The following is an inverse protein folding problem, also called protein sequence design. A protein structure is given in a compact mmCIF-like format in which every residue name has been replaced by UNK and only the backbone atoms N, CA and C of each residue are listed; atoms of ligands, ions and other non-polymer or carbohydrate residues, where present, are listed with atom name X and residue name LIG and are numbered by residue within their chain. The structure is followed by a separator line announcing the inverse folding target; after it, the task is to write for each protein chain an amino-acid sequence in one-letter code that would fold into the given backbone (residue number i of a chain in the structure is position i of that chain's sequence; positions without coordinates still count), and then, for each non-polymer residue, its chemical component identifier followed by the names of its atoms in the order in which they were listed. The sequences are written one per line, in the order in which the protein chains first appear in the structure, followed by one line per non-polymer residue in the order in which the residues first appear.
data_IF_685115048954
#
_entry.id   IF_685115048954
#
_cell.length_a   1.000
_cell.length_b   1.000
_cell.length_c   1.000
_cell.angle_alpha   90.00
_cell.angle_beta   90.00
_cell.angle_gamma   90.00
#
_symmetry.space_group_name_H-M   'P 1'
#
loop_
_entity.id
_entity.type
_entity.pdbx_description
1 polymer ?
#
# COMPACT_ATOMS: atom_id res chain seq x y z
N UNK A 1 12.15 2.28 -16.84
CA UNK A 1 13.51 2.49 -15.90
C UNK A 1 13.91 1.39 -15.57
N UNK A 2 15.36 0.44 -15.31
CA UNK A 2 15.58 -0.55 -15.06
C UNK A 2 15.07 -0.78 -13.06
N UNK A 3 14.58 -1.40 -12.67
CA UNK A 3 14.21 -2.06 -11.71
C UNK A 3 15.31 -1.52 -10.30
N UNK A 4 16.07 -1.79 -10.50
CA UNK A 4 17.54 -1.58 -9.57
C UNK A 4 17.55 -0.29 -9.79
N UNK A 5 17.64 0.68 -10.48
CA UNK A 5 17.92 2.23 -10.81
C UNK A 5 16.44 2.59 -10.15
N UNK A 6 15.27 2.21 -10.29
CA UNK A 6 14.02 3.03 -9.95
C UNK A 6 13.71 2.95 -7.99
N UNK A 7 14.31 2.05 -7.78
CA UNK A 7 14.11 1.92 -6.42
C UNK A 7 15.28 2.67 -5.30
N UNK A 8 16.05 2.92 -5.57
CA UNK A 8 17.10 4.16 -5.13
C UNK A 8 16.25 5.47 -4.68
N UNK A 9 15.67 5.83 -6.29
CA UNK A 9 15.17 7.15 -6.35
C UNK A 9 13.94 6.93 -5.80
N UNK A 10 13.12 5.77 -6.13
CA UNK A 10 11.70 5.90 -4.83
C UNK A 10 11.76 6.14 -3.29
N UNK A 11 13.06 5.60 -2.61
CA UNK A 11 13.40 5.55 -1.41
C UNK A 11 14.23 6.87 -1.48
N UNK A 12 14.87 7.95 -2.28
CA UNK A 12 15.12 9.00 -2.13
C UNK A 12 14.13 9.79 -2.23
N UNK A 13 13.48 9.81 -3.02
CA UNK A 13 11.77 10.30 -3.10
C UNK A 13 10.67 10.47 -1.89
N UNK A 14 10.64 9.20 -1.65
CA UNK A 14 10.33 9.09 -0.06
C UNK A 14 10.59 9.48 1.35
N UNK A 15 12.04 9.62 1.00
CA UNK A 15 13.05 10.00 1.86
C UNK A 15 12.26 12.11 2.25
N UNK A 16 12.89 12.14 0.64
CA UNK A 16 12.36 14.05 0.58
C UNK A 16 11.32 14.40 0.75
N UNK A 17 10.16 13.56 -0.06
CA UNK A 17 8.59 14.06 0.60
C UNK A 17 7.96 13.51 2.11
N UNK A 18 9.06 13.13 2.85
CA UNK A 18 8.51 12.56 4.58
C UNK A 18 9.78 13.11 5.12
N UNK A 19 10.48 13.85 5.00
CA UNK A 19 11.58 14.50 5.76
C UNK A 19 11.49 15.24 7.15
N UNK A 20 10.06 15.38 7.40
CA UNK A 20 9.81 16.28 8.60
C UNK A 20 8.77 15.32 8.99
N UNK A 21 8.83 14.12 8.87
CA UNK A 21 7.87 13.24 9.60
C UNK A 21 9.02 12.41 11.40
N UNK A 22 9.72 13.40 11.59
CA UNK A 22 10.53 13.21 12.92
C UNK A 22 9.47 13.44 14.24
N UNK A 23 8.09 13.34 13.76
CA UNK A 23 7.35 13.88 15.25
C UNK A 23 6.19 12.42 15.30
N UNK A 24 6.03 11.41 13.83
CA UNK A 24 5.70 10.18 13.67
C UNK A 24 4.19 10.13 12.70
N UNK A 25 4.27 9.27 11.73
CA UNK A 25 5.17 7.93 11.18
C UNK A 25 7.01 8.64 11.38
N UNK A 26 8.02 8.04 11.53
CA UNK A 26 9.08 8.10 11.70
C UNK A 26 9.82 7.10 10.76
N UNK A 27 10.34 7.78 9.46
CA UNK A 27 10.70 6.97 8.53
C UNK A 27 12.25 6.64 8.64
N UNK A 28 12.13 5.44 8.88
CA UNK A 28 13.84 5.00 9.27
C UNK A 28 13.90 3.47 8.14
N UNK A 29 14.85 4.00 6.93
CA UNK A 29 15.58 2.73 6.16
C UNK A 29 16.21 2.06 6.14
N UNK A 30 16.98 2.70 7.23
CA UNK A 30 17.71 2.02 7.70
C UNK A 30 17.82 0.91 8.56
N UNK A 31 17.24 1.61 9.57
CA UNK A 31 16.83 0.25 10.40
C UNK A 31 15.40 -0.44 10.55
N UNK A 32 14.65 0.10 9.82
CA UNK A 32 13.24 -1.13 9.91
C UNK A 32 12.87 -0.85 8.44
N UNK A 33 11.73 -1.93 8.14
CA UNK A 33 11.24 -2.65 6.83
C UNK A 33 10.46 -1.23 6.43
N UNK A 34 10.35 -1.07 5.17
CA UNK A 34 9.21 0.30 4.87
C UNK A 34 8.75 -0.53 3.47
N UNK A 35 7.10 -0.46 3.79
CA UNK A 35 6.25 -0.79 2.96
C UNK A 35 6.20 0.43 1.64
N UNK A 36 6.20 0.68 0.51
CA UNK A 36 5.75 1.85 -0.20
C UNK A 36 4.35 1.40 -1.31
N UNK A 37 3.39 1.33 -1.39
CA UNK A 37 2.91 1.25 -2.35
C UNK A 37 3.34 2.29 -3.50
N UNK A 38 2.87 2.49 -5.17
CA UNK A 38 3.20 2.61 -6.37
C UNK A 38 2.03 2.22 -6.27
N UNK A 39 0.77 3.67 -7.16
CA UNK A 39 -0.77 3.22 -7.93
C UNK A 39 0.06 2.96 -9.83
N UNK A 40 -0.68 2.61 -10.77
CA UNK A 40 -0.60 2.53 -11.92
C UNK A 40 0.64 1.92 -12.59
N UNK A 41 1.64 0.95 -11.83
CA UNK A 41 2.84 0.79 -12.32
C UNK A 41 3.24 -0.89 -12.54
N UNK A 42 4.13 -1.21 -13.61
CA UNK A 42 4.36 -2.87 -13.77
C UNK A 42 5.91 -2.99 -13.56
N UNK A 43 6.44 -3.88 -13.04
CA UNK A 43 7.39 -4.77 -13.01
C UNK A 43 7.88 -5.48 -14.17
N UNK A 44 8.35 -4.96 -15.39
CA UNK A 44 8.25 -6.19 -16.55
C UNK A 44 9.65 -5.91 -16.64
N UNK A 45 10.43 -7.72 -16.67
CA UNK A 45 11.69 -7.65 -17.06
C UNK A 45 12.72 -6.98 -16.70
N UNK A 46 12.34 -7.59 -15.46
CA UNK A 46 13.17 -6.08 -15.01
C UNK A 46 13.52 -4.60 -15.06
N UNK A 47 11.98 -3.51 -15.51
CA UNK A 47 11.67 -2.96 -15.66
C UNK A 47 10.71 -2.38 -15.43
N UNK A 48 10.78 -1.17 -14.67
CA UNK A 48 9.24 -0.23 -13.86
C UNK A 48 9.08 0.70 -15.26
N UNK A 49 7.42 0.24 -15.33
CA UNK A 49 7.28 1.06 -16.14
C UNK A 49 5.74 1.22 -15.72
N UNK A 50 4.90 2.58 -16.65
CA UNK A 50 3.69 2.72 -16.21
C UNK A 50 2.88 1.92 -16.97
N UNK A 51 0.89 1.74 -16.28
CA UNK A 51 0.13 1.17 -17.00
C UNK A 51 -0.72 2.02 -16.86
N UNK A 52 -2.27 1.36 -17.48
CA UNK A 52 -3.29 2.19 -16.99
C UNK A 52 -4.15 2.80 -15.86
N UNK A 53 -3.36 2.68 -14.38
CA UNK A 53 -4.00 2.81 -13.61
C UNK A 53 -5.83 3.02 -13.11
N UNK A 54 -6.31 1.93 -13.89
CA UNK A 54 -7.51 1.36 -13.91
C UNK A 54 -8.21 0.93 -12.71
N UNK A 55 -9.54 1.28 -12.52
CA UNK A 55 -9.68 0.90 -11.31
C UNK A 55 -10.63 -0.56 -11.39
N UNK A 56 -10.62 -1.03 -10.26
CA UNK A 56 -10.91 -2.55 -10.32
C UNK A 56 -10.11 -3.78 -10.66
N UNK A 57 -8.46 -3.14 -10.92
CA UNK A 57 -7.82 -4.01 -11.28
C UNK A 57 -6.69 -4.30 -9.88
N UNK A 58 -5.48 -5.16 -10.19
CA UNK A 58 -4.71 -5.49 -9.58
C UNK A 58 -3.45 -5.08 -10.32
N UNK A 59 -3.11 -3.91 -10.81
CA UNK A 59 -2.45 -2.99 -11.07
C UNK A 59 -1.42 -1.80 -10.68
N UNK A 60 -1.14 -2.09 -9.01
CA UNK A 60 -0.50 -1.30 -8.11
C UNK A 60 0.52 -2.18 -8.26
N UNK A 61 1.97 -1.84 -7.51
CA UNK A 61 2.95 -2.64 -7.07
C UNK A 61 3.52 -1.87 -5.63
N UNK A 62 3.12 -2.50 -4.43
CA UNK A 62 3.51 -2.98 -3.11
C UNK A 62 5.06 -3.37 -2.86
N UNK A 63 5.94 -2.28 -2.68
CA UNK A 63 7.51 -2.43 -2.23
C UNK A 63 7.61 -3.04 -0.82
N UNK A 64 8.33 -4.09 -0.91
CA UNK A 64 8.89 -4.05 0.81
C UNK A 64 10.04 -4.06 1.16
N UNK A 65 10.60 -2.91 0.96
CA UNK A 65 11.78 -2.34 1.68
C UNK A 65 12.71 -3.29 2.57
N UNK A 66 13.86 -3.64 2.60
CA UNK A 66 14.84 -4.28 3.92
C UNK A 66 15.38 -2.93 3.95
N UNK A 67 15.75 -3.42 5.40
CA UNK A 67 16.57 -2.48 6.18
C UNK A 67 18.32 -1.91 5.19
N UNK A 68 18.26 -1.03 5.35
CA UNK A 68 19.74 -0.06 4.61
C UNK A 68 18.96 0.18 3.29
N UNK A 69 17.81 -0.50 2.61
CA UNK A 69 17.92 0.28 1.13
C UNK A 69 18.35 -0.40 0.42
N UNK A 70 18.71 -1.81 0.71
CA UNK A 70 19.78 -2.54 -0.93
C UNK A 70 19.22 -3.82 -1.13
N UNK A 71 17.63 -4.60 -0.48
CA UNK A 71 17.56 -4.74 -1.04
C UNK A 71 15.63 -5.03 -1.22
N UNK A 72 15.03 -5.36 -1.59
CA UNK A 72 13.49 -5.18 -1.65
C UNK A 72 13.13 -6.67 -1.93
N UNK A 73 11.42 -6.69 -1.79
CA UNK A 73 10.53 -7.41 -2.91
C UNK A 73 9.74 -6.28 -3.23
N UNK A 74 8.96 -6.69 -4.05
CA UNK A 74 7.52 -6.64 -4.79
C UNK A 74 6.33 -7.69 -5.08
N UNK A 75 5.05 -6.93 -4.71
CA UNK A 75 4.06 -8.02 -5.20
C UNK A 75 3.16 -6.96 -5.83
N UNK A 76 2.51 -7.77 -6.71
CA UNK A 76 1.45 -7.32 -7.51
C UNK A 76 -0.12 -7.35 -6.54
N UNK A 77 -0.65 -5.82 -6.32
CA UNK A 77 -1.28 -5.35 -5.63
C UNK A 77 -2.93 -4.49 -6.50
N UNK A 78 -3.65 -4.01 -5.63
CA UNK A 78 -4.51 -2.91 -5.60
C UNK A 78 -4.01 -2.06 -4.44
N UNK A 79 -3.97 -0.78 -4.80
CA UNK A 79 -4.15 0.23 -3.41
C UNK A 79 -5.69 0.67 -3.42
N UNK A 80 -6.43 0.88 -4.87
CA UNK A 80 -7.87 0.72 -5.29
C UNK A 80 -8.93 0.37 -4.39
N UNK A 81 -9.84 0.97 -4.37
CA UNK A 81 -11.09 -0.15 -4.34
C UNK A 81 -11.25 -0.79 -5.57
N UNK A 82 -12.48 -2.50 -5.54
CA UNK A 82 -12.95 -2.81 -6.41
C UNK A 82 -13.96 -2.63 -6.36
N UNK A 83 -14.87 -2.81 -7.81
CA UNK A 83 -16.31 -2.70 -8.07
C UNK A 83 -16.86 -3.36 -6.91
N UNK A 84 -18.24 -2.97 -6.21
CA UNK A 84 -19.10 -3.28 -5.43
C UNK A 84 -20.57 -2.64 -5.83
N UNK A 85 -21.89 -3.47 -5.65
CA UNK A 85 -22.88 -3.13 -5.31
C UNK A 85 -22.82 -2.47 -4.37
N UNK A 86 -24.09 -1.24 -4.19
CA UNK A 86 -24.42 -0.19 -3.16
C UNK A 86 -24.56 -1.33 -1.74
N UNK A 87 -25.51 -2.53 -1.99
CA UNK A 87 -25.82 -3.44 -0.70
C UNK A 87 -25.09 -4.07 -0.25
N UNK A 88 -23.97 -3.93 -1.41
CA UNK A 88 -22.88 -4.58 -0.78
C UNK A 88 -21.85 -3.80 0.49
N UNK A 89 -21.41 -2.53 -0.39
CA UNK A 89 -20.97 -1.52 0.39
C UNK A 89 -21.69 -1.22 1.91
N UNK A 90 -23.10 -0.99 1.95
CA UNK A 90 -23.99 -1.02 2.92
C UNK A 90 -24.20 -2.12 3.97
N UNK A 91 -24.24 -3.57 3.52
CA UNK A 91 -24.03 -4.81 4.26
C UNK A 91 -21.87 -5.00 4.71
N UNK A 92 -21.36 -3.98 4.41
CA UNK A 92 -19.80 -4.36 5.24
C UNK A 92 -20.26 -2.64 5.94
N UNK A 93 -20.62 -1.79 5.94
CA UNK A 93 -21.17 -0.63 6.74
C UNK A 93 -20.33 0.26 6.08
N UNK A 94 -20.13 0.27 4.85
CA UNK A 94 -19.41 1.02 3.85
C UNK A 94 -20.34 2.49 3.73
N UNK A 95 -20.66 3.51 4.10
CA UNK A 95 -21.00 4.47 3.59
C UNK A 95 -20.57 6.06 2.31
N UNK A 96 -20.91 6.41 1.92
CA UNK A 96 -20.34 7.30 1.45
C UNK A 96 -19.69 6.87 0.41
N UNK A 97 -19.85 5.85 -0.17
CA UNK A 97 -18.66 4.51 -1.52
C UNK A 97 -17.71 4.48 -0.70
N UNK A 98 -17.09 3.75 -1.89
CA UNK A 98 -15.75 3.01 -1.67
C UNK A 98 -14.40 3.88 -1.44
N UNK A 99 -13.71 3.66 -0.39
CA UNK A 99 -12.91 4.34 0.22
C UNK A 99 -11.16 4.54 -0.75
N UNK A 100 -10.68 5.56 -0.89
CA UNK A 100 -9.37 5.33 -1.62
C UNK A 100 -8.14 5.91 -0.45
N UNK A 101 -7.10 5.53 -0.52
CA UNK A 101 -6.61 5.97 0.02
C UNK A 101 -5.67 6.89 -0.11
N UNK A 102 -5.30 8.38 0.15
CA UNK A 102 -4.90 8.97 -0.23
C UNK A 102 -3.15 8.98 -0.44
N UNK A 103 -2.54 9.78 -0.52
CA UNK A 103 -1.16 9.87 -0.88
C UNK A 103 -0.49 10.51 0.31
N UNK A 104 0.45 9.45 1.08
CA UNK A 104 1.30 10.05 2.46
C UNK A 104 1.99 8.81 3.33
N UNK A 105 2.06 9.16 4.50
CA UNK A 105 2.92 8.19 5.18
C UNK A 105 2.34 7.67 6.36
N UNK A 106 1.79 6.36 6.25
CA UNK A 106 1.15 5.65 7.53
C UNK A 106 1.50 5.14 7.90
N UNK A 107 1.47 4.35 9.47
CA UNK A 107 1.59 3.15 10.08
C UNK A 107 0.41 1.99 9.70
N UNK A 108 1.03 0.86 9.92
CA UNK A 108 0.24 -0.48 9.51
C UNK A 108 1.32 -1.78 10.44
N UNK A 109 0.54 -2.09 11.17
CA UNK A 109 1.29 -3.38 12.19
C UNK A 109 0.42 -4.63 12.28
N UNK A 110 1.22 -5.68 12.34
CA UNK A 110 0.62 -6.83 12.07
C UNK A 110 -0.65 -7.27 12.87
N UNK A 111 -1.73 -8.00 12.65
CA UNK A 111 -2.71 -8.20 13.00
C UNK A 111 -3.49 -9.04 12.15
N UNK A 112 -4.89 -9.30 11.75
CA UNK A 112 -5.69 -9.77 11.04
C UNK A 112 -7.01 -9.24 10.58
N UNK A 113 -7.34 -9.65 9.64
CA UNK A 113 -8.86 -9.93 8.50
C UNK A 113 -9.36 -10.77 8.33
N UNK A 114 -10.59 -10.69 8.90
CA UNK A 114 -11.34 -11.99 8.34
C UNK A 114 -11.04 -13.51 9.21
N UNK A 115 -10.14 -13.06 10.28
CA UNK A 115 -9.44 -14.40 10.65
C UNK A 115 -7.98 -14.79 9.92
N UNK A 116 -7.58 -14.19 8.91
CA UNK A 116 -6.53 -14.16 8.51
C UNK A 116 -5.22 -13.06 8.95
N UNK A 117 -4.03 -13.96 9.05
CA UNK A 117 -2.73 -12.94 9.33
C UNK A 117 -2.91 -11.86 8.30
N UNK A 118 -2.83 -10.07 8.48
CA UNK A 118 -2.64 -8.94 7.88
C UNK A 118 -2.07 -7.91 8.35
N UNK A 119 -1.91 -6.75 7.39
CA UNK A 119 -1.64 -5.40 8.32
C UNK A 119 -2.79 -4.94 8.72
N UNK A 120 -2.80 -4.66 9.88
CA UNK A 120 -3.96 -3.75 10.04
C UNK A 120 -3.24 -2.14 10.43
N UNK A 121 -3.97 -1.04 10.21
CA UNK A 121 -3.66 0.04 10.54
C UNK A 121 -2.99 0.55 11.98
N UNK A 122 -1.83 0.92 12.34
CA UNK A 122 -1.21 1.38 12.99
C UNK A 122 -1.38 3.07 13.47
N UNK A 123 -1.57 3.77 12.38
CA UNK A 123 -1.95 5.33 12.15
C UNK A 123 -3.27 5.87 11.48
N UNK A 124 -4.02 6.58 12.07
CA UNK A 124 -4.73 7.24 11.10
C UNK A 124 -4.30 7.14 9.75
N UNK A 125 -5.26 6.79 8.34
CA UNK A 125 -5.31 6.80 7.23
C UNK A 125 -5.83 8.40 6.51
N UNK A 126 -5.31 8.77 5.80
CA UNK A 126 -5.93 9.78 4.89
C UNK A 126 -6.75 9.30 3.97
N UNK A 127 -7.96 9.24 3.59
CA UNK A 127 -9.03 8.34 2.87
C UNK A 127 -9.79 9.51 1.65
N UNK A 128 -10.34 9.36 0.44
CA UNK A 128 -11.39 9.72 -0.26
C UNK A 128 -12.58 8.70 -0.76
N UNK A 129 -13.71 9.12 -0.66
CA UNK A 129 -14.71 8.63 -0.91
C UNK A 129 -15.56 8.93 -1.85
N UNK A 130 -15.92 8.15 -3.10
CA UNK A 130 -16.83 7.62 -4.22
C UNK A 130 -17.91 8.04 -3.67
N UNK A 131 -18.33 9.18 -3.42
CA UNK A 131 -19.85 9.40 -2.81
C UNK A 131 -21.08 9.40 -3.86
N UNK A 132 -20.65 10.06 -5.41
CA UNK A 132 -21.33 10.14 -6.35
C UNK A 132 -21.23 8.70 -6.90
N UNK A 133 -20.64 7.57 -6.97
CA UNK A 133 -20.28 6.21 -7.24
C UNK A 133 -19.63 6.26 -8.82
N UNK A 134 -19.20 7.41 -9.34
CA UNK A 134 -18.85 7.54 -10.05
C UNK A 134 -17.28 7.22 -10.82
N UNK A 135 -16.81 6.49 -10.03
CA UNK A 135 -15.54 6.03 -9.80
C UNK A 135 -14.16 6.49 -10.10
N UNK A 136 -14.38 7.74 -10.20
CA UNK A 136 -13.52 9.01 -11.01
C UNK A 136 -12.83 9.71 -9.43
N UNK A 137 -12.03 9.72 -9.44
CA UNK A 137 -11.37 10.16 -7.89
C UNK A 137 -11.01 11.94 -8.28
N UNK A 138 -11.73 12.63 -7.85
CA UNK A 138 -11.47 14.36 -8.52
C UNK A 138 -10.90 14.82 -6.87
N UNK A 139 -10.86 16.43 -7.25
CA UNK A 139 -10.51 17.06 -5.74
C UNK A 139 -11.65 17.41 -4.69
N UNK A 140 -13.09 16.62 -5.37
CA UNK A 140 -14.22 17.51 -5.22
C UNK A 140 -14.71 16.45 -4.06
N UNK A 141 -14.39 15.32 -4.39
CA UNK A 141 -14.47 13.99 -3.29
C UNK A 141 -13.85 14.43 -1.97
N UNK A 142 -14.66 14.00 -0.68
CA UNK A 142 -14.67 14.49 0.66
C UNK A 142 -13.42 13.52 1.39
N UNK A 143 -12.35 13.92 2.06
CA UNK A 143 -11.29 13.77 2.32
C UNK A 143 -11.66 13.41 3.89
N UNK A 144 -11.49 12.21 4.59
CA UNK A 144 -11.16 11.96 6.16
C UNK A 144 -10.26 11.55 6.30
N UNK A 145 -10.30 11.72 7.90
CA UNK A 145 -9.18 10.69 8.51
C UNK A 145 -9.71 9.86 9.64
N UNK A 146 -8.88 9.05 9.51
CA UNK A 146 -9.43 7.67 10.42
C UNK A 146 -8.92 6.24 10.30
N UNK A 147 -8.86 5.32 11.20
CA UNK A 147 -8.96 3.94 11.57
C UNK A 147 -10.66 3.37 11.02
N UNK A 148 -10.84 3.23 9.82
CA UNK A 148 -11.64 2.77 9.10
C UNK A 148 -11.72 0.98 8.80
N UNK A 149 -10.31 0.74 8.81
CA UNK A 149 -10.32 -0.90 8.63
C UNK A 149 -9.45 -1.23 7.58
N UNK A 150 -8.34 0.10 7.06
CA UNK A 150 -7.88 -0.22 5.89
C UNK A 150 -6.37 -0.88 5.84
N UNK A 151 -7.05 -2.21 5.97
CA UNK A 151 -5.66 -3.34 5.67
C UNK A 151 -4.92 -3.30 4.56
N UNK A 152 -3.89 -4.21 4.67
CA UNK A 152 -2.96 -4.52 3.94
C UNK A 152 -2.61 -6.24 3.94
N UNK A 153 -3.61 -7.02 2.79
CA UNK A 153 -4.01 -8.30 3.13
C UNK A 153 -4.17 -9.15 1.61
N UNK A 154 -4.31 -10.23 1.77
CA UNK A 154 -4.31 -11.20 0.47
C UNK A 154 -6.01 -11.48 -0.26
N UNK A 155 -5.72 -11.59 -1.10
CA UNK A 155 -7.17 -11.69 -1.69
C UNK A 155 -7.43 -13.70 -1.67
N UNK A 156 -9.02 -13.36 -1.07
CA UNK A 156 -9.31 -14.93 -0.50
C UNK A 156 -9.59 -15.99 -1.68
N UNK A 157 -9.49 -15.74 -2.98
CA UNK A 157 -9.32 -16.01 -4.07
C UNK A 157 -8.85 -15.93 -5.13
N UNK A 158 -8.18 -16.27 -5.92
CA UNK A 158 -7.53 -16.12 -7.36
C UNK A 158 -8.71 -15.15 -8.21
N UNK A 159 -8.31 -14.17 -8.99
CA UNK A 159 -9.48 -13.35 -9.73
C UNK A 159 -8.37 -12.57 -10.46
N UNK A 160 -8.88 -11.49 -11.50
CA UNK A 160 -8.55 -10.97 -12.59
C UNK A 160 -9.15 -9.13 -11.85
N UNK A 161 -10.32 -9.53 -11.68
CA UNK A 161 -10.49 -8.24 -10.87
C UNK A 161 -10.92 -7.95 -9.49
N UNK A 162 -10.50 -6.61 -8.59
CA UNK A 162 -10.56 -6.50 -7.50
C UNK A 162 -12.00 -6.84 -6.60
N UNK A 163 -12.93 -6.45 -7.22
CA UNK A 163 -14.86 -6.37 -6.47
C UNK A 163 -14.37 -6.25 -5.23
N UNK A 164 -15.48 -7.27 -4.59
CA UNK A 164 -15.35 -7.27 -2.89
C UNK A 164 -14.21 -7.74 -2.64
N UNK A 165 -13.17 -7.49 -2.59
CA UNK A 165 -11.55 -8.05 -2.35
C UNK A 165 -11.46 -6.40 -1.58
N UNK A 166 -11.35 -5.36 -2.14
CA UNK A 166 -11.28 -4.31 -1.86
C UNK A 166 -12.47 -3.29 -1.59
N UNK A 167 -12.38 -2.65 -0.25
CA UNK A 167 -13.45 -1.11 -0.35
C UNK A 167 -12.40 -0.18 0.15
N UNK A 168 -11.10 -0.26 0.28
CA UNK A 168 -10.25 0.84 0.24
C UNK A 168 -9.19 0.15 0.97
N UNK A 169 -9.01 -1.60 1.27
CA UNK A 169 -8.08 -1.83 1.67
C UNK A 169 -6.76 -2.09 0.14
N UNK A 170 -5.30 -1.95 0.78
CA UNK A 170 -4.39 -3.08 -0.20
C UNK A 170 -4.32 -4.50 -0.30
N UNK A 171 -4.65 -4.98 -1.63
CA UNK A 171 -5.20 -6.19 -1.32
C UNK A 171 -3.86 -6.35 -2.62
N UNK A 172 -2.96 -8.16 -2.11
CA UNK A 172 -2.75 -8.81 -3.31
C UNK A 172 -3.20 -9.47 -4.07
N UNK A 173 -2.70 -9.44 -5.53
CA UNK A 173 -2.79 -10.22 -6.76
C UNK A 173 -2.83 -11.82 -5.79
N UNK A 174 -1.75 -12.09 -4.97
CA UNK A 174 -1.81 -13.93 -4.13
C UNK A 174 -2.69 -13.51 -2.71
N UNK A 175 -3.48 -15.23 -3.33
CA UNK A 175 -4.41 -15.33 -2.33
C UNK A 175 -3.43 -15.74 -0.42
N UNK A 176 -4.17 -15.89 0.27
CA UNK A 176 -3.67 -16.31 1.42
C UNK A 176 -2.81 -17.43 1.75
N UNK A 177 -2.82 -18.04 0.51
CA UNK A 177 -2.07 -19.62 0.50
C UNK A 177 -0.58 -19.92 -0.25
N UNK A 178 -0.54 -18.73 -0.96
CA UNK A 178 0.39 -18.69 -2.04
C UNK A 178 1.57 -18.06 -1.47
N UNK A 179 3.35 -18.48 -2.07
CA UNK A 179 4.41 -17.81 -1.44
C UNK A 179 4.51 -17.06 -1.01
N UNK A 180 4.05 -16.29 -2.01
CA UNK A 180 4.21 -14.62 -1.98
C UNK A 180 3.64 -14.09 -0.85
N UNK A 181 2.06 -13.94 -0.79
CA UNK A 181 1.55 -13.64 0.59
C UNK A 181 2.16 -14.43 2.16
N UNK A 182 2.55 -15.21 2.03
CA UNK A 182 3.60 -15.99 3.39
C UNK A 182 4.63 -15.54 3.29
N UNK A 183 5.82 -15.28 2.63
CA UNK A 183 6.76 -14.53 2.82
C UNK A 183 6.88 -12.98 3.22
N UNK A 184 5.76 -12.49 2.43
CA UNK A 184 5.76 -10.95 2.85
C UNK A 184 5.45 -10.66 4.34
N UNK A 185 4.26 -11.70 4.92
CA UNK A 185 4.11 -11.30 6.63
C UNK A 185 5.12 -12.13 7.26
N UNK A 186 4.98 -13.60 7.07
CA UNK A 186 6.66 -14.10 8.07
C UNK A 186 7.72 -12.97 8.11
N UNK A 187 8.15 -12.22 7.06
CA UNK A 187 9.20 -11.49 7.02
C UNK A 187 8.65 -10.03 8.01
N UNK A 188 7.78 -9.43 7.73
CA UNK A 188 7.09 -8.24 8.74
C UNK A 188 6.81 -8.97 10.21
N UNK A 189 6.85 -9.81 10.82
CA UNK A 189 6.10 -10.74 11.70
C UNK A 189 7.96 -10.85 12.30
N UNK A 190 8.84 -11.38 11.75
CA UNK A 190 9.91 -11.42 11.97
C UNK A 190 10.59 -10.40 12.24
N UNK A 191 10.77 -9.41 11.54
CA UNK A 191 10.47 -7.98 12.20
C UNK A 191 10.45 -7.64 13.02
N UNK A 192 9.41 -7.38 13.82
CA UNK A 192 8.12 -7.12 14.38
C UNK A 192 8.54 -7.58 15.89
N UNK A 193 9.00 -9.01 15.43
CA UNK A 193 9.36 -9.79 17.01
C UNK A 193 10.66 -9.29 17.53
N UNK A 194 11.50 -8.87 16.26
CA UNK A 194 13.28 -8.47 16.44
C UNK A 194 13.17 -6.91 17.29
N UNK A 195 11.97 -6.20 16.54
CA UNK A 195 11.97 -4.32 16.95
C UNK A 195 11.63 -5.04 18.63
N UNK A 196 10.16 -5.36 18.55
CA UNK A 196 9.67 -5.77 20.12
C UNK A 196 10.92 -6.10 21.16
N UNK A 197 11.67 -6.44 20.54
CA UNK A 197 12.55 -6.73 21.95
C UNK A 197 13.45 -5.60 22.34
N UNK A 198 13.52 -4.79 21.76
CA UNK A 198 13.99 -3.65 22.15
C UNK A 198 13.50 -2.12 22.19
N UNK A 199 12.07 -2.17 21.65
CA UNK A 199 10.54 -1.44 21.93
C UNK A 199 9.57 -1.86 21.74
N UNK A 200 9.19 -2.19 23.47
CA UNK A 200 8.17 -3.23 23.86
C UNK A 200 6.45 -2.59 23.07
N UNK A 201 6.85 -1.17 22.49
CA UNK A 201 5.94 -0.19 22.33
C UNK A 201 5.87 0.05 20.73
N UNK A 202 6.53 -0.87 20.11
CA UNK A 202 6.34 -0.91 18.11
C UNK A 202 5.20 -0.59 18.01
N UNK A 203 4.98 0.92 16.88
CA UNK A 203 3.66 1.44 16.86
C UNK A 203 3.15 0.45 15.47
N UNK A 204 4.36 0.30 14.51
CA UNK A 204 3.94 -0.28 14.02
C UNK A 204 5.45 -0.06 12.32
N UNK A 205 5.10 -0.44 11.30
CA UNK A 205 5.84 0.00 10.45
C UNK A 205 5.54 1.19 9.14
N UNK A 206 6.52 1.76 8.61
CA UNK A 206 5.96 3.01 7.62
C UNK A 206 5.54 2.11 6.73
N UNK A 207 4.70 2.65 6.24
CA UNK A 207 3.77 2.58 4.89
C UNK A 207 3.58 3.79 4.17
N UNK A 208 4.18 3.92 3.43
CA UNK A 208 4.31 5.11 2.03
C UNK A 208 3.35 4.83 0.93
N UNK A 209 2.29 5.74 0.61
CA UNK A 209 1.28 5.26 -0.33
C UNK A 209 1.89 6.80 -1.68
N UNK A 210 1.85 6.60 -2.94
CA UNK A 210 2.15 7.18 -4.02
C UNK A 210 0.92 7.11 -5.10
N UNK A 211 0.83 7.71 -5.48
CA UNK A 211 0.01 7.85 -7.16
C UNK A 211 1.28 7.57 -8.08
N UNK A 212 0.30 7.41 -8.94
CA UNK A 212 0.72 7.22 -10.17
C UNK A 212 2.19 8.48 -10.85
N UNK A 213 1.36 9.73 -10.91
CA UNK A 213 2.51 10.62 -10.80
C UNK A 213 3.83 10.99 -10.32
N UNK A 214 3.84 10.14 -9.11
CA UNK A 214 5.38 10.26 -8.38
C UNK A 214 6.37 9.55 -8.78
N UNK A 215 5.53 7.86 -9.37
CA UNK A 215 6.44 7.38 -10.51
C UNK A 215 6.79 7.97 -11.93
N UNK A 216 5.74 8.91 -12.55
CA UNK A 216 5.98 9.21 -13.83
C UNK A 216 6.94 9.96 -13.72
N UNK A 217 7.14 11.59 -12.27
CA UNK A 217 8.06 11.69 -12.24
C UNK A 217 9.28 11.24 -12.03
N UNK A 218 9.60 10.39 -11.80
CA UNK A 218 11.02 9.37 -10.83
C UNK A 218 11.53 8.85 -12.63
N UNK A 219 10.26 8.15 -13.29
CA UNK A 219 11.10 7.80 -14.57
C UNK A 219 11.30 8.49 -15.78
N UNK A 220 10.98 9.80 -15.78
CA UNK A 220 11.32 10.75 -16.47
C UNK A 220 12.24 11.77 -16.25
N UNK A 221 12.64 11.96 -15.09
CA UNK A 221 13.57 12.33 -14.18
C UNK A 221 15.06 11.61 -15.19
N UNK A 222 16.04 12.96 -15.46
CA UNK A 222 17.33 12.12 -16.25
C UNK A 222 18.12 11.93 -14.92
N UNK A 223 19.07 10.50 -15.80
CA UNK A 223 20.38 10.35 -15.07
C UNK A 223 21.18 11.60 -15.28
N UNK A 224 21.40 12.19 -14.34
CA UNK A 224 22.66 12.90 -14.57
C UNK A 224 23.65 12.27 -13.90
#
# INVERSE_FOLDING_TARGET
MNYETFIPRLIAETKSRFKESENFPFLDFEKENVLIGVRGISVLQNKVVLNDDSFDKFNDILFDIYPGGKSWGSRVVTIDPGKASEETLEKYGVREGEARTEEGLYLVKIGSHHGHEAFNQGSNFNFRRDKDGNHIWSSDDPVFSGKIGLNIHAQGTTKENVGVSSLGCTVTKSTWEESEWIELISIFKGAELRVKKTNPRFPGFCYAVFNQDTAKKILKARTN
#
